data_IF_290262711393
#
_entry.id   IF_290262711393
#
_cell.length_a   1.000
_cell.length_b   1.000
_cell.length_c   1.000
_cell.angle_alpha   90.00
_cell.angle_beta   90.00
_cell.angle_gamma   90.00
#
_symmetry.space_group_name_H-M   'P 1'
#
loop_
_entity.id
_entity.type
_entity.pdbx_description
1 polymer ?
#
# COMPACT_ATOMS: atom_id res chain seq x y z
N UNK A 1 9.20 1.83 34.37
CA UNK A 1 7.83 1.61 34.03
C UNK A 1 7.36 2.88 33.22
N UNK A 2 7.23 3.99 33.62
CA UNK A 2 6.93 5.55 33.50
C UNK A 2 7.41 5.87 31.89
N UNK A 3 8.83 5.86 32.04
CA UNK A 3 9.71 5.93 30.82
C UNK A 3 9.50 5.27 29.59
N UNK A 4 8.77 3.88 29.64
CA UNK A 4 8.53 2.91 28.97
C UNK A 4 7.07 3.40 28.06
N UNK A 5 6.27 3.38 29.41
CA UNK A 5 5.05 3.91 29.08
C UNK A 5 4.80 5.74 28.44
N UNK A 6 5.82 6.66 28.33
CA UNK A 6 5.75 7.58 27.49
C UNK A 6 6.16 7.42 26.11
N UNK A 7 7.12 6.37 26.00
CA UNK A 7 7.69 6.10 24.57
C UNK A 7 6.35 5.40 23.68
N UNK A 8 5.55 4.24 24.96
CA UNK A 8 4.81 3.80 24.11
C UNK A 8 3.73 4.52 23.53
N UNK A 9 3.53 5.10 24.62
CA UNK A 9 2.13 7.08 24.17
C UNK A 9 2.72 7.80 22.93
N UNK A 10 4.07 7.92 22.91
CA UNK A 10 4.57 8.18 21.48
C UNK A 10 4.62 8.05 20.11
N UNK A 11 4.73 6.61 20.38
CA UNK A 11 5.26 5.91 19.54
C UNK A 11 3.41 5.62 18.56
N UNK A 12 2.74 5.16 19.88
CA UNK A 12 1.12 5.34 19.27
C UNK A 12 0.96 6.73 18.89
N UNK A 13 1.08 7.74 19.09
CA UNK A 13 0.98 8.89 18.65
C UNK A 13 1.15 9.47 17.65
N UNK A 14 2.31 8.81 16.85
CA UNK A 14 3.51 9.37 15.90
C UNK A 14 2.43 8.28 14.49
N UNK A 15 2.23 7.14 15.13
CA UNK A 15 1.58 6.23 14.15
C UNK A 15 0.10 6.16 13.67
N UNK A 16 -0.88 7.34 14.52
CA UNK A 16 -1.98 7.79 14.54
C UNK A 16 -1.95 8.83 13.56
N UNK A 17 -1.32 9.58 13.61
CA UNK A 17 -0.88 10.57 12.61
C UNK A 17 -0.89 10.59 11.32
N UNK A 18 0.65 9.36 11.37
CA UNK A 18 0.87 8.95 9.80
C UNK A 18 -0.21 7.97 9.19
N UNK A 19 -1.19 6.92 9.88
CA UNK A 19 -2.25 6.70 9.20
C UNK A 19 -3.41 7.10 9.06
N UNK A 20 -3.96 8.26 9.87
CA UNK A 20 -4.39 9.51 9.45
C UNK A 20 -3.98 10.06 8.08
N UNK A 21 -3.05 10.81 8.13
CA UNK A 21 -2.68 11.34 6.81
C UNK A 21 -2.40 10.20 5.41
N UNK A 22 -2.63 9.46 5.85
CA UNK A 22 -2.06 8.31 4.63
C UNK A 22 -3.63 7.84 4.26
N UNK A 23 -4.54 8.16 5.33
CA UNK A 23 -6.02 8.16 4.95
C UNK A 23 -6.82 8.78 4.18
N UNK A 24 -6.25 10.13 4.03
CA UNK A 24 -6.82 11.01 3.60
C UNK A 24 -6.94 11.11 1.83
N UNK A 25 -8.05 10.72 0.86
CA UNK A 25 -8.26 10.58 0.05
C UNK A 25 -7.17 12.13 -0.78
N UNK A 26 -6.28 11.07 -1.99
CA UNK A 26 -5.29 12.21 -3.00
C UNK A 26 -4.70 12.96 -2.14
N UNK A 27 -3.66 12.45 -0.60
CA UNK A 27 -2.91 13.12 0.28
C UNK A 27 -1.39 12.29 -0.51
N UNK A 28 -0.27 13.08 -0.01
CA UNK A 28 1.06 12.09 -0.06
C UNK A 28 0.98 11.13 0.80
N UNK A 29 1.37 10.42 1.11
CA UNK A 29 1.32 9.05 1.78
C UNK A 29 2.89 9.37 2.84
N UNK A 30 3.07 10.41 3.11
CA UNK A 30 4.32 10.87 3.50
C UNK A 30 4.34 12.20 4.62
N UNK A 31 4.98 12.08 5.27
CA UNK A 31 5.08 13.60 6.61
C UNK A 31 6.38 13.92 7.16
N UNK A 32 6.78 15.01 7.00
CA UNK A 32 7.79 14.99 7.55
C UNK A 32 8.06 15.06 8.86
N UNK A 33 9.21 14.70 9.19
CA UNK A 33 9.09 14.11 10.34
C UNK A 33 9.26 14.94 11.44
N UNK A 34 10.08 16.49 11.20
CA UNK A 34 9.56 17.85 11.92
C UNK A 34 8.07 18.14 12.51
N UNK A 35 7.41 18.15 11.40
CA UNK A 35 6.13 18.09 11.33
C UNK A 35 5.16 17.39 12.53
N UNK A 36 5.54 16.13 12.46
CA UNK A 36 5.00 15.45 13.16
C UNK A 36 5.64 15.60 14.75
N UNK A 37 6.71 15.58 15.18
CA UNK A 37 7.19 16.20 16.41
C UNK A 37 6.90 17.24 16.58
N UNK A 38 6.21 18.22 15.80
CA UNK A 38 6.00 19.84 16.32
C UNK A 38 3.97 19.69 16.58
N UNK A 39 3.71 18.69 15.82
CA UNK A 39 2.41 18.28 16.56
C UNK A 39 2.08 17.66 17.55
N UNK A 40 3.01 17.09 17.99
CA UNK A 40 3.03 16.06 19.29
C UNK A 40 3.95 16.75 20.10
N UNK A 41 4.52 17.04 20.13
CA UNK A 41 5.70 18.33 21.06
C UNK A 41 5.26 19.56 21.58
N UNK A 42 4.97 20.26 21.87
CA UNK A 42 4.74 21.84 22.04
C UNK A 42 6.15 22.46 22.18
N UNK A 43 6.47 23.34 21.48
CA UNK A 43 8.07 24.27 21.80
C UNK A 43 8.54 24.31 23.10
N UNK A 44 8.06 24.64 24.04
CA UNK A 44 8.18 24.62 25.46
C UNK A 44 9.21 23.00 26.16
N UNK A 45 8.56 21.94 25.32
CA UNK A 45 8.63 20.65 26.04
C UNK A 45 9.83 20.03 24.90
N UNK A 46 10.35 20.62 23.91
CA UNK A 46 11.07 19.66 22.73
C UNK A 46 12.45 19.38 23.76
N UNK A 47 12.95 20.54 24.11
CA UNK A 47 14.22 20.05 24.83
C UNK A 47 14.18 19.06 25.81
N UNK A 48 12.82 18.88 26.73
CA UNK A 48 12.94 18.03 27.67
C UNK A 48 12.57 16.67 27.40
N UNK A 49 11.90 16.24 26.70
CA UNK A 49 11.47 15.15 25.36
C UNK A 49 12.04 14.63 24.42
N UNK A 50 13.36 15.08 24.17
CA UNK A 50 13.91 15.16 23.06
C UNK A 50 14.67 13.09 23.07
N UNK A 51 15.06 12.83 24.32
CA UNK A 51 15.56 11.83 24.72
C UNK A 51 14.34 10.65 24.29
N UNK A 52 13.36 10.86 24.82
CA UNK A 52 11.75 9.90 24.14
C UNK A 52 11.79 10.24 23.01
N UNK A 53 11.63 11.31 22.42
CA UNK A 53 11.77 11.40 20.96
C UNK A 53 12.66 10.19 20.27
N UNK A 54 13.74 10.78 20.68
CA UNK A 54 14.84 9.80 19.62
C UNK A 54 14.91 8.52 20.46
N UNK A 55 14.15 8.26 21.20
CA UNK A 55 13.98 6.39 21.66
C UNK A 55 12.25 6.19 20.94
N UNK A 56 11.69 7.34 20.29
CA UNK A 56 9.88 6.44 19.79
C UNK A 56 10.50 6.24 18.29
N UNK A 57 11.09 7.65 17.75
CA UNK A 57 11.84 7.49 16.17
C UNK A 57 12.86 6.21 16.40
N UNK A 58 13.63 5.69 16.96
CA UNK A 58 14.31 4.35 17.22
C UNK A 58 13.32 3.48 16.91
N UNK A 59 12.45 3.05 18.28
CA UNK A 59 11.60 2.16 17.74
C UNK A 59 10.95 1.84 16.75
N UNK A 60 10.14 3.17 16.06
CA UNK A 60 9.65 3.11 15.00
C UNK A 60 10.27 2.67 13.94
N UNK A 61 11.66 2.78 13.53
CA UNK A 61 12.50 2.54 12.99
C UNK A 61 13.05 1.13 12.58
N UNK A 62 13.02 0.32 14.25
CA UNK A 62 13.48 -0.56 14.42
C UNK A 62 12.45 -2.35 14.11
N UNK A 63 10.78 -1.41 14.49
CA UNK A 63 9.93 -2.46 14.61
C UNK A 63 8.46 -2.06 14.36
N UNK A 64 8.34 -0.91 13.28
CA UNK A 64 7.52 -0.48 12.70
C UNK A 64 6.98 -0.72 11.00
N UNK A 65 6.98 -2.11 10.55
CA UNK A 65 7.13 -2.54 9.26
C UNK A 65 6.26 -1.25 8.56
N UNK A 66 5.24 -0.62 8.70
CA UNK A 66 4.41 -0.27 7.59
C UNK A 66 5.02 1.19 7.69
N UNK A 67 6.12 1.99 8.36
CA UNK A 67 6.80 2.99 8.23
C UNK A 67 8.10 3.31 7.33
N UNK A 68 7.92 3.96 6.47
CA UNK A 68 9.61 4.23 5.91
C UNK A 68 10.63 5.28 5.96
N UNK A 69 11.02 5.25 6.73
CA UNK A 69 12.22 6.79 6.49
C UNK A 69 12.96 7.20 4.99
N UNK A 70 12.36 7.95 5.05
CA UNK A 70 13.45 8.24 3.44
C UNK A 70 13.39 9.85 3.28
N UNK A 71 14.37 10.82 2.28
CA UNK A 71 14.68 11.71 2.22
C UNK A 71 13.76 12.06 0.63
N UNK A 72 13.00 12.82 0.81
CA UNK A 72 11.77 13.81 -0.12
C UNK A 72 12.06 15.08 -0.25
N UNK A 73 11.98 15.47 -1.20
CA UNK A 73 11.94 16.86 -1.64
C UNK A 73 10.61 17.68 -1.78
N UNK A 74 10.43 18.40 -0.86
CA UNK A 74 9.00 19.38 -0.29
C UNK A 74 9.37 20.50 -0.97
N UNK A 75 9.05 21.35 -1.44
CA UNK A 75 9.31 22.54 -1.87
C UNK A 75 10.54 23.12 -2.40
N UNK A 76 11.09 22.30 -2.99
CA UNK A 76 12.39 22.47 -3.74
C UNK A 76 13.56 22.27 -2.49
N UNK A 77 13.10 21.68 -1.74
CA UNK A 77 14.27 21.40 -0.64
C UNK A 77 14.09 19.90 0.10
N UNK A 78 15.45 19.18 0.33
CA UNK A 78 15.17 17.52 1.01
C UNK A 78 14.88 17.68 2.25
N UNK A 79 14.02 17.11 2.53
CA UNK A 79 13.43 16.95 3.90
C UNK A 79 13.59 15.58 4.40
N UNK A 80 13.52 14.86 5.90
CA UNK A 80 13.42 13.74 6.22
C UNK A 80 12.45 13.06 6.19
N UNK A 81 11.54 12.26 5.90
CA UNK A 81 10.03 12.37 5.96
C UNK A 81 9.61 10.68 6.56
N UNK A 82 8.38 10.29 7.05
CA UNK A 82 7.74 8.92 7.07
C UNK A 82 6.55 9.12 6.63
N UNK A 83 7.16 7.65 5.02
CA UNK A 83 6.17 7.25 4.24
C UNK A 83 5.20 6.10 5.03
N UNK A 84 4.02 6.14 5.43
CA UNK A 84 3.26 4.79 5.07
C UNK A 84 3.18 4.15 4.46
N UNK A 85 3.08 3.23 4.43
CA UNK A 85 3.18 1.91 3.62
C UNK A 85 2.30 0.60 4.11
N UNK A 86 1.14 0.58 5.31
CA UNK A 86 0.36 0.15 5.65
C UNK A 86 -0.85 -0.20 4.92
N UNK A 87 -1.07 1.28 4.30
CA UNK A 87 -2.32 1.01 3.37
C UNK A 87 -2.10 1.06 2.02
N UNK A 88 -0.91 1.29 1.24
CA UNK A 88 -0.04 1.01 0.16
C UNK A 88 -0.22 -0.60 -0.34
N UNK A 89 -1.44 -0.82 -1.63
CA UNK A 89 -1.11 -1.31 -2.22
C UNK A 89 0.16 -1.09 -2.75
N UNK A 90 0.91 -2.36 -2.93
CA UNK A 90 2.41 -2.41 -2.90
C UNK A 90 2.78 -2.09 -4.87
N UNK A 91 1.78 -1.23 -5.51
CA UNK A 91 2.56 -0.75 -6.27
C UNK A 91 3.45 0.25 -6.58
N UNK A 92 4.48 -0.07 -6.18
CA UNK A 92 5.85 0.65 -6.54
C UNK A 92 6.04 1.24 -8.30
N UNK A 93 6.04 2.40 -8.38
CA UNK A 93 5.61 3.29 -9.16
C UNK A 93 4.75 3.69 -9.73
N UNK A 94 4.14 4.67 -9.15
CA UNK A 94 3.87 5.81 -10.24
C UNK A 94 2.37 5.41 -11.32
N UNK A 95 1.22 4.73 -10.61
CA UNK A 95 0.00 5.30 -11.69
C UNK A 95 -1.65 4.37 -10.14
N UNK A 96 -2.08 4.78 -10.46
CA UNK A 96 -3.56 4.99 -9.66
C UNK A 96 -3.93 3.76 -10.04
N UNK A 97 -3.82 2.06 -10.44
CA UNK A 97 -3.99 0.78 -10.18
C UNK A 97 -3.90 -0.21 -9.31
N UNK A 98 -5.18 0.03 -8.31
CA UNK A 98 -5.58 -1.24 -8.23
C UNK A 98 -4.73 -2.60 -8.43
N UNK A 99 -4.11 -3.13 -7.95
CA UNK A 99 -3.50 -4.26 -7.99
C UNK A 99 -3.72 -5.14 -6.89
N UNK A 100 -4.93 -5.82 -7.37
CA UNK A 100 -5.89 -7.40 -7.08
C UNK A 100 -4.76 -8.10 -7.80
N UNK A 101 -4.89 -9.66 -7.55
CA UNK A 101 -4.26 -10.12 -8.33
C UNK A 101 -4.40 -10.04 -9.81
N UNK A 102 -3.47 -9.61 -10.89
CA UNK A 102 -4.02 -9.29 -12.40
C UNK A 102 -4.08 -10.49 -13.03
N UNK A 103 -5.90 -10.72 -13.30
CA UNK A 103 -6.25 -11.32 -14.04
C UNK A 103 -7.33 -10.48 -14.53
N UNK A 104 -7.23 -9.48 -15.04
CA UNK A 104 -8.00 -8.82 -15.93
C UNK A 104 -7.50 -8.26 -17.13
N UNK A 105 -7.35 -10.01 -18.26
CA UNK A 105 -6.82 -10.06 -19.29
C UNK A 105 -7.79 -8.82 -20.08
N UNK A 106 -7.79 -7.50 -20.33
CA UNK A 106 -8.71 -6.65 -21.39
C UNK A 106 -9.91 -6.53 -20.75
N UNK A 107 -10.66 -5.62 -21.36
CA UNK A 107 -11.72 -5.45 -21.23
C UNK A 107 -12.02 -5.78 -23.11
N UNK A 108 -12.33 -7.04 -22.76
CA UNK A 108 -13.05 -7.23 -24.22
C UNK A 108 -14.53 -6.76 -24.40
N UNK A 109 -14.61 -5.91 -25.09
CA UNK A 109 -15.33 -5.20 -26.09
C UNK A 109 -16.09 -6.92 -26.76
N UNK A 110 -16.73 -7.22 -26.94
CA UNK A 110 -17.55 -8.28 -27.63
C UNK A 110 -17.08 -8.03 -29.34
N UNK A 111 -16.18 -8.19 -30.14
CA UNK A 111 -16.06 -8.18 -31.19
C UNK A 111 -14.35 -7.57 -31.54
N UNK A 112 -13.74 -7.56 -30.61
CA UNK A 112 -12.07 -7.22 -30.31
C UNK A 112 -11.61 -8.07 -31.38
N UNK A 113 -10.33 -7.55 -32.17
CA UNK A 113 -9.93 -8.17 -32.90
C UNK A 113 -8.60 -9.17 -32.04
N UNK A 114 -8.46 -9.35 -30.82
CA UNK A 114 -7.81 -10.20 -30.22
C UNK A 114 -8.44 -11.46 -29.52
N UNK A 115 -9.57 -11.30 -30.21
CA UNK A 115 -10.89 -12.56 -29.86
C UNK A 115 -10.50 -13.46 -31.52
N UNK A 116 -9.86 -14.56 -31.38
CA UNK A 116 -9.47 -15.07 -32.60
C UNK A 116 -10.78 -15.90 -31.96
N UNK A 117 -11.87 -16.59 -33.47
CA UNK A 117 -12.54 -17.53 -32.92
C UNK A 117 -12.42 -19.02 -32.94
N UNK A 118 -11.28 -19.07 -33.30
CA UNK A 118 -10.60 -20.27 -33.18
C UNK A 118 -9.50 -20.09 -32.56
N UNK A 119 -8.70 -21.41 -31.70
CA UNK A 119 -7.09 -20.95 -31.26
C UNK A 119 -6.17 -21.71 -32.23
N UNK A 120 -5.12 -21.23 -32.66
CA UNK A 120 -4.09 -21.52 -33.23
C UNK A 120 -3.18 -22.77 -33.21
N UNK A 121 -3.82 -23.46 -32.10
CA UNK A 121 -2.71 -24.36 -32.03
C UNK A 121 -3.42 -25.66 -30.96
N UNK A 122 -3.34 -26.73 -31.56
CA UNK A 122 -4.44 -27.99 -31.00
C UNK A 122 -3.34 -28.35 -29.93
N UNK A 123 -3.31 -27.94 -28.70
CA UNK A 123 -2.69 -28.02 -27.26
C UNK A 123 -3.15 -28.43 -26.34
N UNK A 124 -4.31 -28.36 -26.17
CA UNK A 124 -5.56 -28.45 -24.73
C UNK A 124 -5.93 -29.26 -25.06
N UNK A 125 -5.96 -30.13 -25.15
CA UNK A 125 -7.18 -31.51 -25.11
C UNK A 125 -7.58 -31.81 -23.63
N UNK A 126 -8.17 -31.44 -23.17
CA UNK A 126 -8.79 -31.38 -21.91
C UNK A 126 -9.56 -32.88 -21.66
N UNK A 127 -8.92 -33.77 -21.38
CA UNK A 127 -9.63 -35.06 -21.80
C UNK A 127 -10.90 -35.40 -20.07
N UNK A 128 -11.89 -35.67 -20.24
CA UNK A 128 -13.27 -36.01 -19.64
C UNK A 128 -13.23 -34.87 -18.23
N UNK A 129 -14.57 -34.19 -19.42
CA UNK A 129 -15.79 -33.50 -18.91
C UNK A 129 -16.98 -33.99 -19.23
N UNK A 130 -17.78 -35.17 -18.16
CA UNK A 130 -18.53 -35.18 -18.28
C UNK A 130 -19.58 -35.62 -19.60
N UNK A 131 -20.19 -37.13 -19.39
CA UNK A 131 -21.45 -37.91 -20.20
C UNK A 131 -22.53 -37.14 -19.44
N UNK A 132 -23.68 -36.58 -19.84
CA UNK A 132 -24.79 -37.28 -20.28
C UNK A 132 -25.84 -36.34 -21.07
N UNK A 133 -26.54 -36.44 -21.98
CA UNK A 133 -27.94 -35.65 -22.45
C UNK A 133 -27.31 -35.50 -24.12
N UNK A 134 -28.73 -36.96 -24.26
CA UNK A 134 -29.04 -37.47 -25.72
C UNK A 134 -29.66 -36.19 -26.10
N UNK A 135 -29.54 -35.87 -27.59
CA UNK A 135 -30.92 -34.99 -28.18
C UNK A 135 -30.37 -35.26 -29.46
N UNK A 136 -30.87 -36.30 -30.19
CA UNK A 136 -31.72 -36.34 -31.41
C UNK A 136 -31.15 -35.28 -32.78
N UNK A 137 -30.46 -35.72 -33.91
CA UNK A 137 -31.20 -35.55 -35.01
C UNK A 137 -30.13 -36.95 -36.09
N UNK A 138 -30.56 -38.00 -36.43
CA UNK A 138 -30.30 -38.70 -37.80
C UNK A 138 -31.26 -37.74 -38.99
N UNK A 139 -30.11 -37.11 -40.22
CA UNK A 139 -30.56 -37.25 -41.53
C UNK A 139 -29.37 -37.47 -42.35
N UNK A 140 -29.39 -39.01 -42.81
CA UNK A 140 -29.45 -39.55 -44.06
C UNK A 140 -29.55 -40.61 -43.71
#
# INVERSE_FOLDING_TARGET
QKQKDEIGFMVEKIIDILQTNASEDGGENYVVINHVRDMILPVKDRQGKERTWAKAVKYINENESRVRTEIQEVQGEPFEVWRWIGSANLSISGSPRNRSWQGQAFETQVGSVNSLPCSPTPCLKIRGMVEDGDRTTHII
#
